data_IF_354655575660
#
_entry.id   IF_354655575660
#
_cell.length_a   1.000
_cell.length_b   1.000
_cell.length_c   1.000
_cell.angle_alpha   90.00
_cell.angle_beta   90.00
_cell.angle_gamma   90.00
#
_symmetry.space_group_name_H-M   'P 1'
#
loop_
_entity.id
_entity.type
_entity.pdbx_description
1 polymer ?
#
# COMPACT_ATOMS: atom_id res chain seq x y z
N UNK A 1 -6.92 -4.59 -27.47
CA UNK A 1 -6.01 -5.01 -28.65
C UNK A 1 -4.82 -4.66 -27.93
N UNK A 2 -3.65 -5.16 -28.41
CA UNK A 2 -2.53 -4.76 -28.33
C UNK A 2 -2.16 -3.68 -29.16
N UNK A 3 -1.26 -2.69 -27.92
CA UNK A 3 -1.00 -1.17 -29.12
C UNK A 3 0.27 -1.15 -30.19
N UNK A 4 -0.13 -0.71 -31.40
CA UNK A 4 0.62 -1.14 -32.33
C UNK A 4 2.28 -0.54 -31.41
N UNK A 5 3.25 -1.81 -32.37
CA UNK A 5 4.61 -1.02 -31.94
C UNK A 5 5.54 0.17 -32.43
N UNK A 6 5.94 1.25 -31.76
CA UNK A 6 6.48 2.79 -32.44
C UNK A 6 7.55 2.29 -32.92
N UNK A 7 7.54 2.83 -34.13
CA UNK A 7 8.61 3.12 -35.30
C UNK A 7 9.87 3.09 -34.83
N UNK A 8 9.59 4.20 -33.45
CA UNK A 8 11.20 4.68 -33.19
C UNK A 8 11.66 4.03 -31.73
N UNK A 9 10.55 3.17 -31.66
CA UNK A 9 11.77 1.98 -31.22
C UNK A 9 12.31 0.60 -31.55
N UNK A 10 12.25 0.79 -32.95
CA UNK A 10 13.31 -0.07 -34.02
C UNK A 10 14.54 0.94 -33.96
N UNK A 11 14.48 2.27 -34.32
CA UNK A 11 15.30 2.65 -34.93
C UNK A 11 16.42 2.78 -33.40
N UNK A 12 15.51 3.72 -32.28
CA UNK A 12 16.53 3.29 -31.14
C UNK A 12 17.08 2.41 -31.18
N UNK A 13 16.87 0.84 -31.25
CA UNK A 13 17.86 -0.15 -31.19
C UNK A 13 18.84 -0.31 -32.34
N UNK A 14 18.62 -0.05 -33.15
CA UNK A 14 19.70 0.28 -34.38
C UNK A 14 21.17 1.24 -33.74
N UNK A 15 20.32 2.40 -33.74
CA UNK A 15 21.44 3.06 -33.03
C UNK A 15 22.22 2.31 -31.75
N UNK A 16 21.68 1.71 -30.82
CA UNK A 16 21.80 0.60 -29.53
C UNK A 16 22.85 0.21 -30.11
N UNK A 17 22.39 -0.73 -31.43
CA UNK A 17 23.61 -1.75 -31.91
C UNK A 17 24.56 -1.33 -32.66
N UNK A 18 24.29 -0.05 -33.02
CA UNK A 18 25.89 0.49 -33.88
C UNK A 18 26.14 1.24 -33.15
N UNK A 19 26.58 1.85 -31.97
CA UNK A 19 27.38 2.00 -30.72
C UNK A 19 27.99 0.50 -29.59
N UNK A 20 27.45 -0.51 -30.59
CA UNK A 20 27.58 -1.95 -29.84
C UNK A 20 27.68 -2.09 -28.24
N UNK A 21 26.21 -1.39 -27.46
CA UNK A 21 25.79 -1.26 -26.35
C UNK A 21 26.18 0.20 -25.69
N UNK A 22 27.43 0.66 -26.07
CA UNK A 22 28.19 1.81 -25.47
C UNK A 22 27.76 3.14 -25.72
N UNK A 23 26.37 3.30 -25.49
CA UNK A 23 25.35 4.64 -25.65
C UNK A 23 24.73 4.96 -24.50
N UNK A 24 24.56 5.75 -23.75
CA UNK A 24 23.42 6.44 -22.82
C UNK A 24 21.90 6.83 -23.80
N UNK A 25 21.33 6.33 -22.72
CA UNK A 25 19.96 6.53 -23.10
C UNK A 25 19.74 7.92 -23.14
N UNK A 26 19.93 8.56 -22.60
CA UNK A 26 19.83 9.70 -23.04
C UNK A 26 20.51 10.48 -24.31
N UNK A 27 21.55 9.66 -25.26
CA UNK A 27 21.74 10.81 -26.64
C UNK A 27 21.32 9.45 -27.36
N UNK A 28 20.78 8.54 -27.22
CA UNK A 28 19.34 7.76 -28.00
C UNK A 28 18.39 8.83 -28.23
N UNK A 29 17.92 8.96 -26.70
CA UNK A 29 16.72 10.01 -27.04
C UNK A 29 16.89 11.24 -27.40
N UNK A 30 18.09 11.77 -27.63
CA UNK A 30 18.30 13.23 -28.12
C UNK A 30 19.01 13.03 -29.94
N UNK A 31 19.37 12.08 -30.50
CA UNK A 31 19.39 11.11 -31.69
C UNK A 31 17.75 11.22 -32.35
N UNK A 32 16.84 10.85 -31.28
CA UNK A 32 15.45 10.15 -31.88
C UNK A 32 14.64 11.37 -31.74
N UNK A 33 15.00 12.39 -31.12
CA UNK A 33 14.26 13.79 -30.29
C UNK A 33 13.98 14.92 -32.25
N UNK A 34 12.99 14.97 -32.85
CA UNK A 34 12.80 15.51 -33.84
C UNK A 34 12.42 16.97 -33.18
N UNK A 35 12.04 17.86 -33.81
CA UNK A 35 11.39 19.51 -33.61
C UNK A 35 10.31 19.21 -33.40
N UNK A 36 9.25 18.13 -33.72
CA UNK A 36 8.20 17.90 -33.46
C UNK A 36 8.08 16.98 -32.44
N UNK A 37 8.87 16.43 -31.99
CA UNK A 37 8.52 15.16 -31.15
C UNK A 37 9.64 14.56 -30.11
N UNK A 38 9.73 15.21 -28.62
CA UNK A 38 10.44 14.46 -27.74
C UNK A 38 10.43 13.24 -27.39
N UNK A 39 11.59 12.56 -27.56
CA UNK A 39 11.74 11.13 -27.39
C UNK A 39 12.28 11.57 -25.30
N UNK A 40 11.72 10.55 -24.61
CA UNK A 40 12.32 11.06 -23.22
C UNK A 40 12.87 9.59 -23.05
N UNK A 41 14.62 9.73 -22.22
CA UNK A 41 15.45 8.93 -21.70
C UNK A 41 14.91 7.96 -21.31
N UNK A 42 13.61 7.99 -20.11
CA UNK A 42 12.75 7.00 -19.52
C UNK A 42 12.03 6.06 -20.68
N UNK A 43 11.81 6.61 -21.76
CA UNK A 43 10.93 5.97 -23.04
C UNK A 43 12.25 4.93 -23.79
N UNK A 44 13.51 5.37 -23.75
CA UNK A 44 14.49 4.64 -24.30
C UNK A 44 14.64 3.51 -22.93
N UNK A 45 14.94 3.75 -22.08
CA UNK A 45 15.21 2.57 -20.67
C UNK A 45 14.26 1.64 -20.78
N UNK A 46 12.58 2.02 -21.32
CA UNK A 46 11.77 1.22 -21.05
C UNK A 46 11.91 0.38 -22.48
N UNK A 47 11.78 0.80 -23.23
CA UNK A 47 12.25 -0.24 -24.73
C UNK A 47 13.48 -1.26 -24.69
N UNK A 48 14.55 -0.59 -23.74
CA UNK A 48 15.80 -1.21 -23.55
C UNK A 48 15.63 -2.47 -22.79
N UNK A 49 15.12 -2.37 -21.46
CA UNK A 49 14.25 -3.35 -20.65
C UNK A 49 13.07 -4.10 -21.26
N UNK A 50 12.54 -4.16 -21.97
CA UNK A 50 11.00 -4.66 -22.75
C UNK A 50 11.84 -5.73 -23.69
N UNK A 51 12.47 -5.09 -24.19
CA UNK A 51 12.85 -5.73 -25.54
C UNK A 51 14.59 -6.73 -25.40
N UNK A 52 14.89 -7.00 -24.25
CA UNK A 52 16.02 -7.77 -24.02
C UNK A 52 16.89 -7.21 -24.91
N UNK A 53 17.31 -5.57 -25.41
CA UNK A 53 18.50 -5.30 -26.02
C UNK A 53 19.68 -5.91 -25.63
N UNK A 54 20.46 -6.04 -24.19
CA UNK A 54 21.66 -6.65 -24.27
C UNK A 54 21.88 -7.81 -24.49
N UNK A 55 20.60 -8.94 -24.31
CA UNK A 55 20.34 -10.25 -24.61
C UNK A 55 20.90 -10.17 -26.00
N UNK A 56 20.23 -9.42 -26.98
CA UNK A 56 20.13 -9.57 -28.65
C UNK A 56 21.67 -9.26 -28.75
N UNK A 57 22.27 -8.34 -28.12
CA UNK A 57 23.75 -8.21 -28.55
C UNK A 57 24.42 -8.98 -28.49
N UNK A 58 24.55 -9.15 -26.94
CA UNK A 58 25.78 -10.25 -26.57
C UNK A 58 25.81 -11.62 -26.91
N UNK A 59 24.66 -12.01 -27.30
CA UNK A 59 24.40 -13.48 -27.47
C UNK A 59 24.28 -14.79 -27.06
N UNK A 60 24.81 -14.86 -26.05
CA UNK A 60 25.10 -15.73 -24.56
C UNK A 60 25.33 -14.58 -23.57
N UNK A 61 24.72 -14.40 -22.37
CA UNK A 61 24.08 -14.47 -21.09
C UNK A 61 26.28 -13.88 -20.54
N UNK A 62 26.18 -12.47 -20.04
CA UNK A 62 26.23 -12.47 -18.53
C UNK A 62 25.24 -11.35 -17.49
N UNK A 63 25.35 -12.06 -16.30
CA UNK A 63 24.39 -12.48 -15.52
C UNK A 63 24.49 -10.98 -14.77
N UNK A 64 24.81 -9.76 -15.05
CA UNK A 64 24.87 -8.79 -14.61
C UNK A 64 24.32 -7.70 -15.07
N UNK A 65 23.90 -7.56 -15.69
CA UNK A 65 23.29 -6.06 -16.56
C UNK A 65 22.68 -5.09 -15.97
N UNK A 66 22.55 -3.79 -15.04
CA UNK A 66 20.79 -3.11 -15.11
C UNK A 66 21.12 -1.69 -16.04
N UNK A 67 19.92 -1.16 -16.14
CA UNK A 67 19.78 -0.14 -17.24
C UNK A 67 20.63 1.16 -17.07
N UNK A 68 21.72 1.58 -16.65
CA UNK A 68 22.79 2.64 -16.11
C UNK A 68 23.96 2.21 -16.39
N UNK A 69 24.79 2.79 -17.28
CA UNK A 69 26.56 2.54 -17.31
C UNK A 69 26.60 2.64 -16.09
N UNK A 70 27.91 2.06 -16.02
CA UNK A 70 29.14 2.15 -14.95
C UNK A 70 29.71 3.37 -14.81
N UNK A 71 29.52 4.68 -14.03
CA UNK A 71 30.40 5.02 -13.50
C UNK A 71 31.13 4.18 -12.91
N UNK A 72 32.92 4.45 -12.78
CA UNK A 72 33.81 4.00 -12.37
C UNK A 72 33.82 4.56 -11.21
N UNK A 73 32.51 4.26 -10.20
CA UNK A 73 32.97 4.31 -8.75
C UNK A 73 33.08 2.81 -8.72
N UNK A 74 34.85 3.11 -8.23
CA UNK A 74 35.30 2.00 -7.76
C UNK A 74 34.31 1.95 -6.05
N UNK A 75 33.62 0.83 -6.77
CA UNK A 75 32.58 -0.26 -5.67
C UNK A 75 33.94 -0.40 -4.12
N UNK A 76 33.71 1.28 -3.61
CA UNK A 76 34.54 1.43 -2.20
C UNK A 76 33.61 0.03 -1.23
N UNK A 77 34.53 -1.33 -1.48
CA UNK A 77 34.72 -2.06 0.07
C UNK A 77 35.75 -1.14 0.81
N UNK A 78 35.82 -0.33 1.11
CA UNK A 78 35.28 0.58 2.70
C UNK A 78 34.50 0.63 3.31
N UNK A 79 34.57 -0.87 3.92
CA UNK A 79 33.66 -1.04 5.59
C UNK A 79 33.68 0.65 5.86
N UNK A 80 32.48 1.05 6.66
CA UNK A 80 32.76 2.64 7.22
C UNK A 80 34.25 2.53 8.65
N UNK A 81 35.03 2.73 7.99
CA UNK A 81 36.46 3.14 8.74
C UNK A 81 36.26 4.44 8.69
N UNK A 82 37.13 5.15 9.94
CA UNK A 82 37.56 5.76 10.13
C UNK A 82 38.10 6.86 9.16
N UNK A 83 37.91 8.54 9.07
CA UNK A 83 38.54 9.07 8.04
C UNK A 83 40.58 8.62 7.73
N UNK A 84 41.43 8.55 6.71
CA UNK A 84 42.67 8.27 7.07
C UNK A 84 43.26 9.41 7.30
N UNK A 85 43.76 8.82 8.73
CA UNK A 85 44.26 10.21 9.89
C UNK A 85 44.01 10.48 10.30
N UNK A 86 42.45 9.84 10.77
CA UNK A 86 41.90 10.19 11.80
C UNK A 86 42.92 9.31 13.46
N UNK A 87 43.11 10.17 14.41
CA UNK A 87 44.07 9.68 15.39
C UNK A 87 43.44 9.55 16.78
N UNK A 88 41.57 9.46 15.91
CA UNK A 88 40.75 9.55 17.43
C UNK A 88 40.10 7.75 17.47
N UNK A 89 40.69 6.81 16.46
CA UNK A 89 40.85 5.41 16.21
C UNK A 89 41.53 4.66 16.70
N UNK A 90 42.80 5.66 16.59
CA UNK A 90 44.13 4.49 17.21
C UNK A 90 44.25 3.56 18.25
N UNK A 91 44.07 2.48 17.74
CA UNK A 91 44.01 1.66 18.86
C UNK A 91 42.17 1.08 19.00
N UNK A 92 41.38 1.33 18.07
CA UNK A 92 40.29 0.46 18.26
C UNK A 92 39.80 -0.14 17.42
N UNK A 93 39.20 -1.25 17.51
CA UNK A 93 39.37 -2.31 16.57
C UNK A 93 37.64 -2.33 16.22
N UNK A 94 37.06 -1.42 16.14
CA UNK A 94 35.39 -0.94 16.25
C UNK A 94 34.91 -1.78 17.41
N UNK A 95 33.64 -1.32 17.52
CA UNK A 95 32.99 -2.11 18.59
C UNK A 95 32.63 -1.03 20.06
N UNK A 96 31.89 -1.00 21.03
CA UNK A 96 31.54 -0.45 22.01
C UNK A 96 32.74 -0.27 23.26
N UNK A 97 33.43 0.53 23.73
CA UNK A 97 34.67 0.26 24.24
C UNK A 97 34.14 -0.64 25.17
N UNK A 98 35.44 -1.51 25.68
CA UNK A 98 35.49 -2.76 26.78
C UNK A 98 35.62 -1.95 28.18
N UNK A 99 34.35 -2.36 28.49
CA UNK A 99 33.54 -1.77 29.84
C UNK A 99 31.96 -0.10 29.71
N UNK A 100 32.00 -0.72 28.49
CA UNK A 100 30.92 -0.14 28.17
C UNK A 100 29.38 -0.57 28.99
N UNK A 101 28.62 0.73 29.91
CA UNK A 101 28.05 0.25 30.52
C UNK A 101 26.58 1.25 29.81
N UNK A 102 26.63 1.17 28.56
CA UNK A 102 24.95 1.53 28.02
C UNK A 102 24.35 0.04 27.64
N UNK A 103 24.99 -0.82 27.55
CA UNK A 103 23.93 -1.87 27.51
C UNK A 103 23.94 -3.07 28.37
N UNK A 104 24.82 -2.59 29.83
CA UNK A 104 24.49 -3.66 30.72
C UNK A 104 23.42 -4.11 31.10
N UNK A 105 23.18 -5.09 31.28
CA UNK A 105 21.64 -5.91 30.92
C UNK A 105 20.67 -6.40 29.82
N UNK A 106 21.09 -5.84 29.25
CA UNK A 106 20.73 -6.00 27.71
C UNK A 106 21.50 -7.50 27.16
N UNK A 107 21.28 -8.52 26.40
CA UNK A 107 21.76 -9.54 25.74
C UNK A 107 22.07 -8.70 24.46
N UNK A 108 23.72 -8.68 23.98
CA UNK A 108 24.04 -8.08 22.95
C UNK A 108 23.27 -8.60 21.88
N UNK A 109 22.73 -7.17 21.05
CA UNK A 109 21.38 -7.73 19.66
C UNK A 109 20.25 -7.15 20.01
N UNK A 110 19.78 -7.44 21.15
CA UNK A 110 18.40 -7.27 21.44
C UNK A 110 18.19 -5.68 21.37
N UNK A 111 17.21 -5.57 21.21
CA UNK A 111 16.29 -4.57 21.09
C UNK A 111 16.10 -4.21 22.82
N UNK A 112 16.35 -2.76 23.32
CA UNK A 112 15.79 -2.63 24.93
C UNK A 112 14.31 -3.03 25.04
N UNK A 113 13.85 -3.37 25.98
CA UNK A 113 12.78 -3.63 26.81
C UNK A 113 11.47 -2.84 26.28
N UNK A 114 10.85 -2.61 25.48
CA UNK A 114 9.61 -1.88 24.53
C UNK A 114 10.06 -0.99 23.56
N UNK A 115 12.05 -1.72 22.59
CA UNK A 115 12.13 -0.82 21.34
C UNK A 115 11.60 -1.95 20.73
N UNK A 116 10.86 -2.47 20.04
CA UNK A 116 10.21 -3.12 18.58
C UNK A 116 10.96 -2.90 17.93
N UNK A 117 11.89 -3.71 16.87
CA UNK A 117 13.18 -3.38 16.26
C UNK A 117 12.37 -2.88 14.83
N UNK A 118 12.97 -2.09 14.11
CA UNK A 118 12.35 -0.88 13.42
C UNK A 118 11.04 -1.28 12.48
N UNK A 119 9.94 -1.11 12.82
CA UNK A 119 8.44 -1.98 12.33
C UNK A 119 8.57 -0.46 11.05
N UNK A 120 8.51 -0.80 10.08
CA UNK A 120 7.86 -0.09 8.54
C UNK A 120 6.66 0.61 9.24
N UNK A 121 6.10 0.62 10.46
CA UNK A 121 4.77 1.26 10.52
C UNK A 121 5.04 1.60 11.98
N UNK A 122 5.77 2.95 12.09
CA UNK A 122 5.99 3.58 12.72
C UNK A 122 5.36 4.16 13.77
N UNK A 123 3.88 4.59 13.11
CA UNK A 123 2.62 5.29 13.47
C UNK A 123 1.63 4.72 14.35
N UNK A 124 1.30 3.59 13.62
CA UNK A 124 0.45 2.34 13.94
C UNK A 124 0.71 1.56 15.31
N UNK A 125 2.22 1.47 15.33
CA UNK A 125 2.42 0.64 16.30
C UNK A 125 2.95 1.11 18.19
N UNK A 126 2.92 3.10 17.19
CA UNK A 126 3.53 3.49 18.71
C UNK A 126 1.61 3.55 19.45
N UNK A 127 0.91 4.23 18.64
CA UNK A 127 -0.63 4.93 18.93
C UNK A 127 -1.63 3.19 18.84
N UNK A 128 -1.53 2.44 18.06
CA UNK A 128 -2.54 1.58 18.61
C UNK A 128 -2.33 0.38 19.41
N UNK A 129 -2.96 -0.61 20.00
CA UNK A 129 -3.09 -1.41 21.11
C UNK A 129 -2.75 -2.76 20.13
N UNK A 130 -1.90 -3.57 20.51
CA UNK A 130 -0.75 -4.97 19.50
C UNK A 130 -2.08 -5.59 19.40
N UNK A 131 -3.33 -5.89 19.90
CA UNK A 131 -4.18 -7.42 19.32
C UNK A 131 -4.46 -6.57 17.88
N UNK A 132 -4.54 -4.95 17.52
CA UNK A 132 -5.16 -3.91 16.55
C UNK A 132 -4.38 -3.70 15.50
N UNK A 133 -2.71 -3.87 15.87
CA UNK A 133 -2.14 -3.58 15.12
C UNK A 133 -1.78 -5.11 14.17
N UNK A 134 -1.62 -6.39 15.14
CA UNK A 134 -2.03 -7.69 14.55
C UNK A 134 -2.87 -7.92 13.46
N UNK A 135 -4.25 -7.96 13.77
CA UNK A 135 -5.16 -7.68 13.14
C UNK A 135 -4.84 -7.00 12.16
N UNK A 136 -4.96 -5.59 11.60
CA UNK A 136 -4.68 -5.15 10.70
C UNK A 136 -3.41 -5.93 9.65
N UNK A 137 -2.18 -6.02 10.34
CA UNK A 137 -1.14 -6.60 9.16
C UNK A 137 -2.20 -7.96 8.90
N UNK A 138 -2.86 -9.02 9.62
CA UNK A 138 -3.27 -9.76 8.95
C UNK A 138 -4.53 -9.39 7.83
N UNK A 139 -5.32 -8.75 8.11
CA UNK A 139 -6.21 -7.81 7.03
C UNK A 139 -5.45 -7.41 5.71
N UNK A 140 -3.83 -6.54 5.85
CA UNK A 140 -3.21 -5.86 4.96
C UNK A 140 -2.57 -7.24 4.06
N UNK A 141 -2.53 -8.69 4.74
CA UNK A 141 -1.79 -9.62 4.19
C UNK A 141 -2.89 -10.76 3.44
N UNK A 142 -4.53 -10.49 3.79
CA UNK A 142 -5.38 -10.95 3.60
C UNK A 142 -5.76 -10.08 2.02
N UNK A 143 -5.62 -8.93 2.18
CA UNK A 143 -6.30 -8.03 1.03
C UNK A 143 -4.91 -8.05 0.17
N UNK A 144 -3.82 -8.61 0.13
CA UNK A 144 -2.93 -8.25 -1.02
C UNK A 144 -2.49 -7.13 -0.89
N UNK A 145 -2.91 -6.12 -0.10
CA UNK A 145 -2.60 -4.73 -0.11
C UNK A 145 -3.01 -3.84 -1.25
N UNK A 146 -3.94 -4.62 -1.76
CA UNK A 146 -4.70 -3.30 -2.99
C UNK A 146 -5.75 -2.91 -2.05
N UNK A 147 -5.59 -1.56 -2.30
CA UNK A 147 -7.01 -0.44 -1.78
C UNK A 147 -8.55 -0.49 -2.72
N UNK A 148 -8.15 -1.09 -3.49
CA UNK A 148 -9.07 -1.24 -4.69
C UNK A 148 -9.68 -2.57 -4.25
N UNK A 149 -9.33 -3.59 -4.09
CA UNK A 149 -10.08 -5.17 -2.69
C UNK A 149 -10.79 -4.13 -1.85
N UNK A 150 -10.16 -3.45 -0.94
CA UNK A 150 -10.93 -3.39 0.02
C UNK A 150 -12.07 -2.56 -0.07
N UNK A 151 -12.02 -1.47 -1.29
CA UNK A 151 -13.16 -0.14 -1.41
C UNK A 151 -14.21 -1.12 -2.15
N UNK A 152 -13.97 -2.39 -2.69
CA UNK A 152 -14.81 -3.27 -3.43
C UNK A 152 -15.67 -3.99 -2.50
N UNK A 153 -14.86 -4.80 -1.52
CA UNK A 153 -15.19 -5.35 -0.33
C UNK A 153 -16.17 -5.15 0.63
N UNK A 154 -16.11 -3.47 0.90
CA UNK A 154 -16.55 -2.64 1.63
C UNK A 154 -17.87 -2.35 1.06
N UNK A 155 -17.94 -2.10 -0.36
CA UNK A 155 -19.48 -1.58 -1.12
C UNK A 155 -19.75 -2.95 -1.27
N UNK A 156 -19.61 -4.63 -1.66
CA UNK A 156 -20.13 -5.46 -1.32
C UNK A 156 -20.85 -5.64 0.51
N UNK A 157 -20.42 -5.37 0.87
CA UNK A 157 -20.40 -5.37 2.56
C UNK A 157 -21.79 -4.30 2.53
N UNK A 158 -21.48 -3.53 2.35
CA UNK A 158 -22.63 -2.61 1.93
C UNK A 158 -23.91 -3.05 1.46
N UNK A 159 -24.05 -3.51 0.40
CA UNK A 159 -24.90 -3.97 -0.62
C UNK A 159 -25.39 -5.26 0.18
N UNK A 160 -25.15 -5.76 1.02
CA UNK A 160 -25.50 -6.91 1.52
C UNK A 160 -26.00 -6.73 3.15
N UNK A 161 -25.66 -5.94 3.35
CA UNK A 161 -26.62 -5.44 4.49
C UNK A 161 -27.54 -4.24 4.29
N UNK A 162 -27.71 -4.00 3.11
CA UNK A 162 -29.00 -3.24 2.40
C UNK A 162 -30.02 -4.01 2.35
N UNK A 163 -29.56 -5.13 1.20
CA UNK A 163 -30.72 -6.37 1.18
C UNK A 163 -31.23 -7.12 2.26
N UNK A 164 -29.71 -7.38 3.31
CA UNK A 164 -30.04 -7.76 5.08
C UNK A 164 -31.72 -6.95 5.14
N UNK A 165 -31.07 -5.47 5.37
CA UNK A 165 -32.34 -4.93 6.06
C UNK A 165 -33.56 -4.49 5.13
N UNK A 166 -33.60 -4.64 3.66
CA UNK A 166 -34.83 -4.59 3.53
C UNK A 166 -35.74 -6.66 3.64
N UNK A 167 -35.04 -6.87 3.91
CA UNK A 167 -35.85 -8.68 4.72
C UNK A 167 -35.98 -8.05 6.39
N UNK A 168 -35.57 -7.66 7.22
CA UNK A 168 -36.17 -7.37 8.45
C UNK A 168 -36.83 -5.84 8.73
N UNK A 169 -37.17 -4.78 7.56
CA UNK A 169 -37.43 -3.25 8.15
C UNK A 169 -39.38 -3.60 6.67
N UNK A 170 -39.39 -5.00 6.59
CA UNK A 170 -40.39 -4.84 5.32
C UNK A 170 -41.58 -4.95 5.87
N UNK A 171 -42.43 -4.17 5.45
CA UNK A 171 -43.77 -3.62 5.29
C UNK A 171 -45.22 -4.62 4.47
N UNK A 172 -45.70 -5.34 5.17
CA UNK A 172 -46.61 -6.28 4.21
C UNK A 172 -47.59 -5.39 3.69
N UNK A 173 -48.15 -4.30 3.93
CA UNK A 173 -49.42 -3.59 3.49
C UNK A 173 -49.69 -2.68 4.14
N UNK A 174 -50.23 -1.67 3.56
CA UNK A 174 -51.22 -0.20 4.06
C UNK A 174 -51.21 -0.24 5.41
N UNK A 175 -52.22 -1.17 5.59
CA UNK A 175 -52.92 -1.37 7.13
C UNK A 175 -51.50 -2.21 8.15
N UNK A 176 -50.19 -2.44 8.04
CA UNK A 176 -49.00 -3.21 8.46
C UNK A 176 -48.87 -2.22 9.85
N UNK A 177 -49.65 -2.46 11.11
CA UNK A 177 -48.93 -1.67 12.35
C UNK A 177 -48.68 -2.99 12.98
N UNK A 178 -47.34 -2.32 14.14
CA UNK A 178 -46.52 -3.23 14.93
C UNK A 178 -47.02 -2.39 16.37
N UNK A 179 -47.73 -2.91 17.32
CA UNK A 179 -48.12 -2.28 18.85
C UNK A 179 -47.11 -3.20 19.93
N UNK A 180 -46.31 -2.66 20.41
CA UNK A 180 -45.35 -3.41 21.63
C UNK A 180 -45.69 -2.56 23.14
N UNK A 181 -45.94 -3.13 23.84
CA UNK A 181 -46.12 -2.09 25.23
C UNK A 181 -44.62 -1.88 25.99
N UNK A 182 -44.49 -0.78 25.81
CA UNK A 182 -43.24 0.32 25.71
C UNK A 182 -43.17 0.21 28.06
N UNK A 183 -44.59 0.37 28.59
CA UNK A 183 -44.13 0.40 30.08
C UNK A 183 -45.81 0.27 30.42
N UNK A 184 -45.72 -0.59 31.33
CA UNK A 184 -46.26 -0.97 32.61
C UNK A 184 -46.39 -0.17 33.86
N UNK A 185 -47.43 0.58 34.68
CA UNK A 185 -47.05 0.98 35.52
C UNK A 185 -48.50 0.52 36.82
N UNK A 186 -48.54 0.08 37.64
CA UNK A 186 -49.25 -0.38 38.70
C UNK A 186 -49.64 1.37 39.25
N UNK A 187 -50.75 1.65 39.28
CA UNK A 187 -50.80 2.67 40.84
C UNK A 187 -51.84 2.34 41.22
N UNK A 188 -52.18 3.42 42.31
CA UNK A 188 -53.83 3.26 43.34
C UNK A 188 -55.04 2.79 42.85
N UNK A 189 -55.16 3.54 42.02
CA UNK A 189 -56.15 3.67 40.84
C UNK A 189 -56.36 2.78 39.62
N UNK A 190 -55.54 2.22 39.66
CA UNK A 190 -55.74 1.13 38.69
C UNK A 190 -54.12 0.83 38.01
N UNK A 191 -54.12 0.57 36.72
CA UNK A 191 -53.57 -0.12 35.64
C UNK A 191 -52.51 1.32 34.62
N UNK A 192 -51.86 1.66 34.47
CA UNK A 192 -51.54 2.29 33.19
C UNK A 192 -50.58 1.76 32.42
N UNK A 193 -50.86 1.91 30.79
CA UNK A 193 -50.22 0.60 29.95
C UNK A 193 -49.88 2.07 28.89
N UNK A 194 -48.55 2.25 28.28
CA UNK A 194 -48.17 2.52 27.39
C UNK A 194 -47.68 2.20 26.29
N UNK A 195 -47.74 2.52 25.07
CA UNK A 195 -47.89 1.75 24.16
C UNK A 195 -47.14 2.26 22.88
N UNK A 196 -46.02 2.01 22.44
CA UNK A 196 -45.59 2.20 20.99
C UNK A 196 -45.93 1.62 19.80
N UNK A 197 -46.51 2.74 19.08
CA UNK A 197 -47.59 2.08 18.03
C UNK A 197 -46.26 2.32 16.74
N UNK A 198 -46.18 1.85 15.60
CA UNK A 198 -45.61 1.71 14.30
C UNK A 198 -46.44 1.66 13.31
N UNK A 199 -47.09 2.70 12.76
CA UNK A 199 -47.74 2.48 11.08
C UNK A 199 -46.96 2.44 9.63
N UNK A 200 -47.42 1.52 8.67
CA UNK A 200 -46.69 1.23 7.83
C UNK A 200 -46.28 2.07 6.88
N UNK A 201 -46.86 3.51 6.92
CA UNK A 201 -46.40 4.50 6.86
C UNK A 201 -45.10 5.03 7.50
N UNK A 202 -44.88 5.21 8.15
CA UNK A 202 -43.42 5.82 9.67
C UNK A 202 -42.59 4.68 9.03
N UNK A 203 -42.99 3.01 9.16
CA UNK A 203 -41.95 1.71 9.01
C UNK A 203 -41.11 2.08 7.26
N UNK A 204 -42.18 2.50 6.59
CA UNK A 204 -41.61 3.05 4.92
C UNK A 204 -41.12 3.85 5.30
N UNK A 205 -40.94 5.52 5.81
CA UNK A 205 -40.35 6.85 5.49
C UNK A 205 -39.02 6.71 6.67
N UNK A 206 -38.74 5.51 7.78
CA UNK A 206 -38.08 5.04 8.19
C UNK A 206 -37.15 4.34 7.36
N UNK A 207 -37.66 3.57 6.60
CA UNK A 207 -36.64 2.40 5.90
C UNK A 207 -35.93 3.40 4.64
N UNK A 208 -36.82 4.06 4.23
CA UNK A 208 -36.26 5.07 2.78
C UNK A 208 -35.10 6.18 3.46
N UNK A 209 -35.56 6.85 4.57
CA UNK A 209 -34.39 7.11 5.63
C UNK A 209 -33.06 6.35 5.95
N UNK A 210 -33.26 5.06 6.29
CA UNK A 210 -31.93 4.46 6.79
C UNK A 210 -31.11 3.83 5.13
N UNK A 211 -32.03 3.56 4.18
CA UNK A 211 -31.45 3.57 3.15
C UNK A 211 -30.73 4.95 2.43
N UNK A 212 -31.48 5.80 2.26
CA UNK A 212 -30.11 7.21 1.95
C UNK A 212 -29.29 7.22 2.49
N UNK A 213 -29.06 7.28 4.47
CA UNK A 213 -27.91 7.09 4.83
C UNK A 213 -26.88 6.19 4.32
N UNK A 214 -27.53 5.09 4.04
CA UNK A 214 -26.42 3.81 3.82
C UNK A 214 -25.41 4.39 2.33
N UNK A 215 -26.45 5.14 1.53
CA UNK A 215 -25.21 5.15 0.43
C UNK A 215 -25.08 6.59 0.24
N UNK A 216 -25.41 7.11 1.35
CA UNK A 216 -24.41 8.69 1.04
C UNK A 216 -22.99 8.69 2.13
N UNK A 217 -22.24 7.54 2.51
CA UNK A 217 -20.63 7.32 2.76
C UNK A 217 -20.07 6.85 1.54
#
# INVERSE_FOLDING_TARGET
MARQRSPDRNKAYEIFKEHNGDITNRKIAELLSTSEKAVNEKTVGGWKSKDEWIDKLNGVLPKNERSTPKKDAEYSKKKPGAPKGNKNAVNNRGGAKKGNKNATGNPGGSAPLRNGNAATHGLYRKYLPQELYDLKEELEEAINNDPLSILWESIMLQHAQIIHAQRIMFVNNKEDMTKELRKKKLSESGFEEEWEIQFAWDKQASFLNAQSKALST
#
